data_IF_529435069039
#
_entry.id   IF_529435069039
#
_cell.length_a   1.000
_cell.length_b   1.000
_cell.length_c   1.000
_cell.angle_alpha   90.00
_cell.angle_beta   90.00
_cell.angle_gamma   90.00
#
_symmetry.space_group_name_H-M   'P 1'
#
loop_
_entity.id
_entity.type
_entity.pdbx_description
1 polymer ?
#
# COMPACT_ATOMS: atom_id res chain seq x y z
N UNK A 1 7.82 11.38 11.28
CA UNK A 1 7.70 11.14 12.80
C UNK A 1 6.92 10.68 13.75
N UNK A 2 7.45 10.34 14.85
CA UNK A 2 6.38 9.28 15.85
C UNK A 2 5.88 10.13 17.44
N UNK A 3 4.71 10.64 17.00
CA UNK A 3 4.91 11.37 17.62
C UNK A 3 3.60 11.68 18.69
N UNK A 4 2.92 12.02 19.91
CA UNK A 4 1.84 12.02 20.14
C UNK A 4 0.48 13.09 20.37
N UNK A 5 -0.92 13.08 20.31
CA UNK A 5 -1.89 13.57 20.17
C UNK A 5 -1.56 15.52 20.06
N UNK A 6 -1.05 15.54 21.24
CA UNK A 6 -0.76 17.05 20.93
C UNK A 6 0.31 17.85 20.35
N UNK A 7 1.05 16.77 20.18
CA UNK A 7 2.08 17.79 19.09
C UNK A 7 1.68 17.63 17.95
N UNK A 8 0.88 16.83 17.14
CA UNK A 8 0.42 16.38 16.11
C UNK A 8 -0.40 17.67 15.98
N UNK A 9 -1.79 18.22 16.97
CA UNK A 9 -2.34 19.32 16.89
C UNK A 9 -1.44 20.50 16.34
N UNK A 10 -0.54 20.44 17.25
CA UNK A 10 0.32 21.75 17.30
C UNK A 10 0.85 21.94 15.77
N UNK A 11 1.28 20.98 15.43
CA UNK A 11 2.10 21.19 14.04
C UNK A 11 0.92 21.57 12.74
N UNK A 12 -0.43 20.51 13.17
CA UNK A 12 -1.52 21.26 12.26
C UNK A 12 -2.28 22.96 12.49
N UNK A 13 -2.22 23.37 13.84
CA UNK A 13 -2.45 24.50 14.29
C UNK A 13 -1.30 25.46 13.33
N UNK A 14 -0.03 25.28 13.57
CA UNK A 14 1.24 25.87 12.65
C UNK A 14 1.15 25.93 10.96
N UNK A 15 -0.28 25.21 10.19
CA UNK A 15 -0.59 24.87 9.12
C UNK A 15 0.50 24.51 7.98
N UNK A 16 1.15 23.71 9.39
CA UNK A 16 2.17 22.51 8.18
C UNK A 16 0.96 21.74 7.20
N UNK A 17 1.97 21.50 6.26
CA UNK A 17 1.22 20.37 5.12
C UNK A 17 1.46 19.30 5.63
N UNK A 18 0.43 17.87 6.13
CA UNK A 18 0.52 16.74 6.63
C UNK A 18 -0.24 15.47 6.10
N UNK A 19 0.67 14.40 5.90
CA UNK A 19 0.12 13.21 6.16
C UNK A 19 0.44 12.35 7.38
N UNK A 20 -0.84 12.01 7.58
CA UNK A 20 -1.27 11.41 8.88
C UNK A 20 -2.21 9.62 9.39
N UNK A 21 -1.14 9.04 10.10
CA UNK A 21 -1.29 7.95 10.15
C UNK A 21 -1.46 7.54 11.73
N UNK A 22 -2.89 6.89 11.81
CA UNK A 22 -2.97 6.28 13.30
C UNK A 22 -3.93 5.33 13.71
N UNK A 23 -4.35 5.22 15.02
CA UNK A 23 -5.76 4.68 15.04
C UNK A 23 -6.55 6.03 15.27
N UNK A 24 -8.25 5.19 15.20
CA UNK A 24 -9.16 6.40 14.88
C UNK A 24 -9.81 7.13 15.86
N UNK A 25 -9.25 6.48 16.88
CA UNK A 25 -9.63 7.63 18.46
C UNK A 25 -9.09 8.85 18.31
N UNK A 26 -7.55 8.19 17.95
CA UNK A 26 -6.60 9.72 17.80
C UNK A 26 -7.37 10.50 17.08
N UNK A 27 -7.26 9.96 15.54
CA UNK A 27 -7.96 10.68 14.26
C UNK A 27 -9.42 11.68 14.62
N UNK A 28 -10.11 11.78 15.25
CA UNK A 28 -11.28 11.97 15.30
C UNK A 28 -11.06 13.08 16.64
N UNK A 29 -9.80 13.37 16.84
CA UNK A 29 -9.88 14.52 18.24
C UNK A 29 -8.43 15.23 17.35
N UNK A 30 -8.25 15.20 16.10
CA UNK A 30 -7.43 15.99 15.07
C UNK A 30 -8.25 17.31 14.65
N UNK A 31 -7.83 18.66 14.85
CA UNK A 31 -8.41 20.21 14.17
C UNK A 31 -8.55 19.68 12.92
N UNK A 32 -9.21 20.75 12.23
CA UNK A 32 -9.45 20.96 10.88
C UNK A 32 -7.98 21.59 10.17
N UNK A 33 -7.18 21.18 9.50
CA UNK A 33 -6.22 21.78 8.78
C UNK A 33 -5.74 20.93 7.59
N UNK A 34 -4.37 21.48 6.95
CA UNK A 34 -3.94 20.78 5.74
C UNK A 34 -3.43 19.02 5.57
N UNK A 35 -4.46 18.49 6.08
CA UNK A 35 -3.79 17.10 6.60
C UNK A 35 -4.74 15.91 5.64
N UNK A 36 -3.92 14.67 5.23
CA UNK A 36 -5.33 13.92 4.86
C UNK A 36 -4.38 12.75 5.99
N UNK A 37 -5.67 12.05 6.24
CA UNK A 37 -4.93 10.52 7.57
C UNK A 37 -5.46 9.40 7.18
N UNK A 38 -5.35 7.90 7.42
CA UNK A 38 -5.26 6.70 7.26
C UNK A 38 -5.71 6.04 8.49
N UNK A 39 -6.34 5.19 8.75
CA UNK A 39 -6.46 4.14 10.12
C UNK A 39 -5.13 3.23 10.30
N UNK A 40 -4.54 3.16 11.18
CA UNK A 40 -4.22 1.86 11.10
C UNK A 40 -3.08 1.58 12.88
N UNK A 41 -2.81 0.67 13.76
CA UNK A 41 -2.62 0.94 14.82
C UNK A 41 -1.00 0.30 14.60
N UNK A 42 -0.51 -0.25 13.76
CA UNK A 42 0.84 -0.78 13.31
C UNK A 42 1.95 0.39 12.48
N UNK A 43 3.21 0.54 13.51
CA UNK A 43 4.04 1.50 12.66
C UNK A 43 5.01 0.41 12.59
N UNK A 44 6.15 1.26 11.29
CA UNK A 44 7.66 0.81 11.52
C UNK A 44 8.29 2.36 11.65
N UNK A 45 9.46 2.69 12.78
CA UNK A 45 9.40 3.48 13.62
C UNK A 45 11.31 3.75 13.20
N UNK A 46 11.80 4.69 13.73
CA UNK A 46 13.56 4.55 13.78
C UNK A 46 13.59 3.53 15.14
N UNK A 47 12.83 3.04 16.27
CA UNK A 47 13.33 2.38 17.05
C UNK A 47 12.83 0.52 16.92
N UNK A 48 12.26 0.43 15.65
CA UNK A 48 11.35 -0.73 15.21
C UNK A 48 10.25 -0.47 14.79
N UNK A 49 9.90 -1.96 14.33
CA UNK A 49 8.15 -2.41 14.17
C UNK A 49 7.35 -2.10 15.49
N UNK A 50 6.35 -1.68 15.56
CA UNK A 50 5.70 -1.40 16.92
C UNK A 50 4.12 -0.81 16.37
N UNK A 51 3.09 -1.77 17.73
CA UNK A 51 2.01 -1.39 17.42
C UNK A 51 1.31 -0.30 18.43
N UNK A 52 0.79 0.58 18.29
CA UNK A 52 0.35 1.55 19.12
C UNK A 52 -0.93 1.92 18.70
N UNK A 53 -1.87 2.90 20.21
CA UNK A 53 -3.09 3.26 19.99
C UNK A 53 -3.04 4.29 20.84
N UNK A 54 -1.86 5.17 21.18
CA UNK A 54 -1.97 6.22 21.53
C UNK A 54 -0.30 7.58 20.77
N UNK A 55 -0.34 7.01 19.98
CA UNK A 55 0.99 7.59 19.03
C UNK A 55 0.68 7.69 17.69
N UNK A 56 0.55 9.00 16.94
CA UNK A 56 0.20 8.83 15.55
C UNK A 56 1.83 9.11 14.85
N UNK A 57 1.60 8.46 13.06
CA UNK A 57 2.87 9.08 12.58
C UNK A 57 2.57 9.68 11.38
N UNK A 58 3.38 10.76 11.64
CA UNK A 58 3.11 11.95 10.77
C UNK A 58 4.12 12.54 10.23
N UNK A 59 3.89 12.44 8.53
CA UNK A 59 4.67 13.07 7.46
C UNK A 59 4.46 14.44 7.37
N UNK A 60 5.59 15.43 7.73
CA UNK A 60 5.44 16.68 7.25
C UNK A 60 5.78 16.95 5.70
N UNK A 61 5.24 17.11 5.12
CA UNK A 61 5.48 17.61 2.95
C UNK A 61 5.93 19.16 3.47
N UNK A 62 7.23 19.34 3.17
CA UNK A 62 7.67 20.56 3.39
C UNK A 62 7.84 21.32 1.94
N UNK A 63 7.92 20.40 0.77
CA UNK A 63 8.70 21.05 0.04
C UNK A 63 7.41 21.38 -1.15
N UNK A 64 5.98 21.14 -0.44
CA UNK A 64 4.86 21.68 -1.74
C UNK A 64 4.91 22.79 -1.69
N UNK A 65 4.75 23.44 -2.69
CA UNK A 65 4.54 25.14 -3.23
C UNK A 65 3.11 25.15 -3.27
N UNK A 66 2.21 24.61 -3.57
CA UNK A 66 0.85 24.18 -3.19
C UNK A 66 -0.31 23.15 -2.45
N UNK A 67 -1.07 23.01 -2.65
CA UNK A 67 -1.99 21.72 -1.90
C UNK A 67 -3.15 21.75 -2.53
N UNK A 68 -3.72 20.88 -2.38
CA UNK A 68 -5.34 20.39 -2.74
C UNK A 68 -5.59 19.30 -1.88
N UNK A 69 -7.06 19.18 -1.15
CA UNK A 69 -7.70 17.69 -0.79
C UNK A 69 -8.46 17.28 -1.75
N UNK A 70 -8.66 16.08 -2.57
CA UNK A 70 -10.05 15.51 -3.12
C UNK A 70 -10.61 14.29 -2.85
N UNK A 71 -11.51 14.50 -2.56
CA UNK A 71 -12.51 12.81 -2.23
C UNK A 71 -12.88 12.40 -3.23
N UNK A 72 -12.41 11.26 -3.23
CA UNK A 72 -13.08 10.31 -4.69
C UNK A 72 -13.83 9.33 -4.25
N UNK A 73 -15.28 8.81 -4.93
CA UNK A 73 -15.83 7.55 -4.89
C UNK A 73 -15.39 6.18 -6.12
N UNK A 74 -15.90 5.07 -6.24
CA UNK A 74 -15.79 4.40 -7.42
C UNK A 74 -16.06 5.03 -8.78
N UNK A 75 -17.02 5.99 -9.07
CA UNK A 75 -17.14 6.34 -10.09
C UNK A 75 -16.24 7.98 -10.83
N UNK A 76 -15.53 7.66 -9.57
CA UNK A 76 -14.16 9.40 -10.16
C UNK A 76 -13.11 8.84 -9.59
N UNK A 77 -12.68 8.16 -8.87
CA UNK A 77 -11.21 7.87 -8.63
C UNK A 77 -10.10 8.10 -9.75
N UNK A 78 -10.19 7.84 -10.72
CA UNK A 78 -9.66 8.73 -12.08
C UNK A 78 -9.82 9.51 -12.36
N UNK A 79 -10.37 10.45 -11.72
CA UNK A 79 -10.23 11.75 -11.99
C UNK A 79 -8.97 12.32 -11.17
N UNK A 80 -8.29 11.38 -10.45
CA UNK A 80 -7.09 11.99 -9.69
C UNK A 80 -5.98 12.27 -10.36
N UNK A 81 -5.66 12.07 -11.64
CA UNK A 81 -4.96 11.98 -12.99
C UNK A 81 -5.65 13.48 -13.48
N UNK A 82 -6.67 13.93 -13.75
CA UNK A 82 -7.11 15.77 -13.74
C UNK A 82 -6.89 16.47 -13.01
N UNK A 83 -6.74 16.08 -11.53
CA UNK A 83 -6.42 17.07 -10.13
C UNK A 83 -5.10 17.06 -10.00
N UNK A 84 -4.15 15.84 -10.61
CA UNK A 84 -2.94 15.92 -9.95
C UNK A 84 -2.43 17.72 -10.47
N UNK A 85 -1.42 17.90 -10.03
CA UNK A 85 -0.69 19.40 -10.25
C UNK A 85 0.73 18.83 -11.58
N UNK A 86 0.76 19.41 -12.51
CA UNK A 86 1.60 19.17 -14.16
C UNK A 86 2.79 18.72 -13.66
N UNK A 87 3.74 19.81 -12.47
CA UNK A 87 5.19 19.17 -11.85
C UNK A 87 4.57 18.77 -10.08
N UNK A 88 3.95 17.63 -9.77
CA UNK A 88 3.66 17.59 -8.81
C UNK A 88 3.34 16.15 -8.32
N UNK A 89 3.08 15.76 -7.52
CA UNK A 89 3.12 13.93 -6.72
C UNK A 89 1.62 13.75 -5.77
N UNK A 90 0.71 12.71 -6.14
CA UNK A 90 -0.34 12.60 -5.29
C UNK A 90 -0.10 11.63 -4.06
N UNK A 91 -0.68 11.82 -2.68
CA UNK A 91 -0.98 10.94 -1.86
C UNK A 91 -2.16 10.33 -1.56
N UNK A 92 -2.62 8.74 -1.70
CA UNK A 92 -3.46 8.77 -1.63
C UNK A 92 -4.16 7.46 -0.57
N UNK A 93 -5.36 7.65 -0.12
CA UNK A 93 -5.29 6.91 1.28
C UNK A 93 -6.60 6.28 0.89
N UNK A 94 -6.76 5.10 0.82
CA UNK A 94 -8.27 4.31 0.87
C UNK A 94 -8.17 3.31 1.68
N UNK A 95 -9.90 2.98 2.08
CA UNK A 95 -10.32 2.30 3.09
C UNK A 95 -9.82 0.61 2.81
N UNK A 96 -9.89 -0.08 3.64
CA UNK A 96 -9.39 -1.58 3.19
C UNK A 96 -10.72 -2.48 3.32
N UNK A 97 -11.24 -2.84 1.73
CA UNK A 97 -12.37 -3.91 1.46
C UNK A 97 -13.50 -2.55 1.05
N UNK A 98 -12.94 -1.27 0.64
CA UNK A 98 -14.14 -0.55 0.18
C UNK A 98 -14.32 -0.64 -1.37
N UNK A 99 -15.34 -0.40 -1.88
CA UNK A 99 -15.30 -0.36 -3.26
C UNK A 99 -14.74 0.43 -4.21
N UNK A 100 -14.01 1.65 -3.34
CA UNK A 100 -12.86 2.38 -4.37
C UNK A 100 -11.97 1.88 -4.07
N UNK A 101 -11.90 0.96 -3.21
CA UNK A 101 -10.26 0.51 -3.51
C UNK A 101 -9.86 -0.93 -4.07
N UNK A 102 -10.97 -1.37 -4.18
CA UNK A 102 -11.87 -3.15 -4.68
C UNK A 102 -11.24 -2.59 -6.54
N UNK A 103 -12.03 -1.30 -6.64
CA UNK A 103 -12.11 -0.55 -7.83
C UNK A 103 -11.02 -0.58 -9.07
N UNK A 104 -10.28 0.71 -8.20
CA UNK A 104 -8.93 0.67 -8.23
C UNK A 104 -8.12 -0.01 -8.40
N UNK A 105 -7.88 -1.03 -7.51
CA UNK A 105 -7.05 -1.84 -7.53
C UNK A 105 -7.05 -2.80 -9.05
N UNK A 106 -8.43 -2.97 -9.28
CA UNK A 106 -8.63 -3.78 -11.11
C UNK A 106 -8.41 -2.71 -12.18
N UNK A 107 -8.56 -1.41 -11.79
CA UNK A 107 -8.89 -0.49 -13.20
C UNK A 107 -7.32 0.22 -12.99
N UNK A 108 -6.78 0.48 -12.04
CA UNK A 108 -5.37 1.23 -12.49
C UNK A 108 -4.74 0.67 -12.95
N UNK A 109 -4.48 -0.32 -13.44
CA UNK A 109 -3.58 -0.83 -14.57
C UNK A 109 -3.29 -0.60 -15.98
N UNK A 110 -4.78 -0.31 -16.20
CA UNK A 110 -5.41 0.04 -17.31
C UNK A 110 -5.43 1.38 -17.92
N UNK A 111 -5.31 2.11 -16.60
CA UNK A 111 -5.34 3.65 -16.79
C UNK A 111 -4.13 4.63 -17.34
N UNK A 112 -4.20 4.78 -18.93
CA UNK A 112 -2.98 5.32 -19.43
C UNK A 112 -2.39 6.45 -18.66
N UNK A 113 -3.03 7.74 -18.30
CA UNK A 113 -2.64 9.17 -17.49
C UNK A 113 -2.10 8.64 -15.97
N UNK A 114 -2.33 7.52 -15.48
CA UNK A 114 -1.93 7.15 -14.16
C UNK A 114 -0.64 7.04 -14.02
N UNK A 115 0.22 6.40 -14.96
CA UNK A 115 1.63 5.93 -15.03
C UNK A 115 2.68 7.52 -15.24
N UNK A 116 1.83 8.42 -15.56
CA UNK A 116 2.54 9.76 -15.97
C UNK A 116 2.16 10.73 -14.70
N UNK A 117 1.48 10.75 -14.12
CA UNK A 117 0.97 11.30 -12.66
C UNK A 117 1.44 10.18 -11.70
N UNK A 118 2.56 10.97 -10.81
CA UNK A 118 2.96 10.59 -9.15
C UNK A 118 2.12 10.27 -8.22
N UNK A 119 1.61 8.67 -8.05
CA UNK A 119 0.41 8.71 -7.34
C UNK A 119 1.15 7.54 -6.32
N UNK A 120 1.50 8.32 -4.93
CA UNK A 120 1.64 7.00 -3.96
C UNK A 120 0.70 6.99 -2.92
N UNK A 121 0.71 6.11 -2.06
CA UNK A 121 -0.31 5.89 -1.18
C UNK A 121 -0.34 4.37 0.06
N UNK A 122 -1.47 4.42 0.37
CA UNK A 122 -2.11 3.02 1.03
C UNK A 122 -2.98 3.35 1.33
N UNK A 123 -3.32 1.68 1.27
CA UNK A 123 -4.73 1.08 2.18
C UNK A 123 -5.04 1.31 3.51
N UNK A 124 -5.68 1.77 4.26
CA UNK A 124 -5.81 2.23 5.98
C UNK A 124 -6.48 0.81 5.78
N UNK A 125 -6.47 0.31 7.24
CA UNK A 125 -6.71 -0.71 7.82
C UNK A 125 -6.94 -0.65 9.38
N UNK A 126 -7.21 -1.48 10.36
CA UNK A 126 -7.78 -1.27 11.50
C UNK A 126 -6.95 -2.68 12.42
N UNK A 127 -7.55 -2.19 13.87
CA UNK A 127 -6.07 -3.70 14.76
C UNK A 127 -6.91 -4.81 14.40
N UNK A 128 -6.22 -5.77 13.78
CA UNK A 128 -6.53 -7.36 13.56
C UNK A 128 -7.35 -8.43 14.61
N UNK A 129 -7.35 -7.84 15.59
CA UNK A 129 -8.17 -8.44 16.64
C UNK A 129 -9.38 -7.98 17.52
N UNK A 130 -9.67 -6.77 16.22
CA UNK A 130 -11.06 -5.77 16.94
C UNK A 130 -12.26 -6.03 15.87
N UNK A 131 -11.92 -6.45 14.77
CA UNK A 131 -13.26 -6.63 13.48
C UNK A 131 -14.15 -5.27 13.19
N UNK A 132 -12.99 -3.81 13.71
CA UNK A 132 -13.26 -2.75 13.34
C UNK A 132 -13.13 -2.47 11.75
N UNK A 133 -13.20 -1.62 11.17
CA UNK A 133 -13.51 -0.76 10.51
C UNK A 133 -12.40 0.07 9.51
N UNK A 134 -11.93 -0.04 8.66
CA UNK A 134 -10.99 0.93 7.77
C UNK A 134 -11.32 1.97 7.96
N UNK A 135 -10.87 3.54 7.85
CA UNK A 135 -11.53 4.79 7.55
C UNK A 135 -10.14 5.55 6.72
N UNK A 136 -10.40 6.29 6.26
CA UNK A 136 -9.45 7.23 5.69
C UNK A 136 -10.35 9.35 5.99
N UNK A 137 -9.53 10.08 6.31
CA UNK A 137 -9.66 11.16 6.68
C UNK A 137 -9.43 12.64 5.72
N UNK A 138 -10.50 13.55 5.58
CA UNK A 138 -9.91 14.83 5.07
C UNK A 138 -10.23 15.41 5.85
N UNK A 139 -8.86 15.95 6.20
CA UNK A 139 -8.13 16.97 7.31
C UNK A 139 -8.95 18.30 7.14
N UNK A 140 -9.36 18.83 5.88
CA UNK A 140 -9.64 20.33 5.30
C UNK A 140 -10.78 20.32 5.58
N UNK A 141 -11.42 19.00 5.36
CA UNK A 141 -13.11 19.44 5.53
C UNK A 141 -13.28 18.77 7.32
N UNK A 142 -12.53 17.90 7.73
CA UNK A 142 -12.37 17.54 9.10
C UNK A 142 -13.55 15.74 8.92
N UNK A 143 -13.79 15.39 7.81
CA UNK A 143 -14.63 14.50 7.48
C UNK A 143 -13.91 12.67 7.89
N UNK A 144 -14.28 12.54 8.13
CA UNK A 144 -13.82 10.73 7.95
C UNK A 144 -15.15 9.62 7.01
N UNK A 145 -14.32 8.96 5.99
CA UNK A 145 -15.00 8.14 4.92
C UNK A 145 -14.64 6.55 5.36
N UNK A 146 -15.46 5.54 5.26
CA UNK A 146 -15.11 4.24 5.19
C UNK A 146 -15.62 3.54 3.79
N UNK A 147 -15.71 4.16 2.10
CA UNK A 147 -16.58 4.15 1.87
C UNK A 147 -15.17 4.95 0.44
N UNK A 148 -15.05 6.02 0.62
CA UNK A 148 -14.35 6.50 -0.28
C UNK A 148 -12.58 6.78 0.04
N UNK A 149 -12.34 7.29 -0.99
CA UNK A 149 -10.51 7.48 -1.02
C UNK A 149 -10.45 9.23 -0.87
N UNK A 150 -8.88 9.39 0.30
CA UNK A 150 -9.06 10.83 0.59
C UNK A 150 -7.45 11.26 -0.55
N UNK A 151 -7.44 11.97 -1.55
CA UNK A 151 -6.45 12.46 -1.86
C UNK A 151 -5.85 13.19 -1.37
N UNK A 152 -4.50 13.86 -1.29
CA UNK A 152 -3.70 15.37 -0.99
C UNK A 152 -2.57 15.40 -2.26
N UNK A 153 -3.21 16.52 -3.23
CA UNK A 153 -2.43 16.66 -4.43
C UNK A 153 -1.26 18.37 -4.22
N UNK A 154 -0.33 17.68 -4.11
CA UNK A 154 1.12 18.90 -4.25
C UNK A 154 1.55 19.03 -5.47
N UNK A 155 1.86 20.40 -5.72
CA UNK A 155 2.85 21.16 -6.42
C UNK A 155 3.98 20.94 -6.21
N UNK A 156 5.12 20.57 -6.82
CA UNK A 156 6.29 20.96 -6.43
C UNK A 156 7.33 21.99 -6.91
N UNK A 157 8.28 22.54 -6.34
CA UNK A 157 8.82 23.26 -7.00
C UNK A 157 9.61 23.19 -8.19
N UNK A 158 10.15 23.92 -9.05
CA UNK A 158 10.52 23.28 -10.51
C UNK A 158 11.72 22.85 -10.65
N UNK A 159 12.28 22.89 -9.45
CA UNK A 159 14.31 22.07 -9.66
C UNK A 159 13.76 21.12 -9.28
N UNK A 160 12.17 20.55 -8.86
CA UNK A 160 12.29 19.01 -8.28
C UNK A 160 11.59 18.52 -9.03
N UNK A 161 11.40 16.95 -8.81
CA UNK A 161 10.80 16.26 -9.32
C UNK A 161 10.61 15.07 -8.33
N UNK A 162 9.51 14.17 -8.20
CA UNK A 162 9.04 12.87 -7.17
C UNK A 162 9.24 11.60 -7.76
N UNK A 163 10.23 11.36 -6.96
CA UNK A 163 10.75 9.43 -7.45
C UNK A 163 9.54 8.59 -6.85
N UNK A 164 8.89 7.44 -7.09
CA UNK A 164 8.57 6.29 -6.42
C UNK A 164 9.19 5.29 -6.63
N UNK A 165 9.98 4.83 -5.50
CA UNK A 165 10.02 3.39 -5.34
C UNK A 165 9.46 2.24 -4.41
N UNK A 166 9.72 0.77 -5.01
CA UNK A 166 8.90 -0.23 -4.51
C UNK A 166 10.44 -0.92 -4.16
N UNK A 167 10.41 -2.10 -3.16
CA UNK A 167 10.89 -2.69 -2.43
C UNK A 167 10.24 -3.97 -2.18
N UNK A 168 10.90 -4.40 -3.48
CA UNK A 168 9.79 -5.81 -3.27
C UNK A 168 10.94 -7.53 -3.01
N UNK A 169 11.13 -8.61 -2.15
CA UNK A 169 12.01 -9.14 -1.55
C UNK A 169 11.90 -10.48 -2.75
N UNK A 170 10.52 -10.42 -2.92
CA UNK A 170 9.97 -11.76 -3.80
C UNK A 170 10.65 -11.83 -5.18
N UNK A 171 11.28 -13.18 -5.78
CA UNK A 171 11.19 -13.56 -7.08
C UNK A 171 10.54 -14.71 -7.68
N UNK A 172 9.66 -14.38 -8.72
CA UNK A 172 8.84 -15.69 -9.40
C UNK A 172 10.12 -16.96 -9.53
N UNK A 173 9.63 -18.36 -9.35
CA UNK A 173 10.22 -19.05 -9.06
C UNK A 173 9.98 -20.22 -10.67
N UNK A 174 10.84 -19.72 -11.81
CA UNK A 174 10.85 -19.82 -13.15
C UNK A 174 11.06 -21.43 -13.21
N UNK A 175 11.18 -22.27 -12.21
CA UNK A 175 11.73 -23.44 -12.59
C UNK A 175 10.34 -24.26 -11.98
N UNK A 176 9.02 -23.15 -11.53
CA UNK A 176 7.98 -23.84 -11.06
C UNK A 176 6.77 -23.97 -11.89
N UNK A 177 5.22 -24.17 -11.67
CA UNK A 177 4.48 -24.20 -12.47
C UNK A 177 3.98 -22.79 -12.98
N UNK A 178 3.41 -22.62 -13.85
CA UNK A 178 2.99 -21.51 -14.69
C UNK A 178 1.66 -21.42 -14.58
N UNK A 179 1.03 -20.99 -14.10
CA UNK A 179 -0.53 -20.26 -13.22
C UNK A 179 -0.92 -19.09 -14.29
N UNK A 180 -2.17 -19.39 -15.10
CA UNK A 180 -2.97 -17.92 -15.78
C UNK A 180 -4.37 -18.53 -14.98
N UNK A 181 -5.04 -16.95 -15.12
CA UNK A 181 -6.43 -16.73 -14.76
C UNK A 181 -7.00 -16.24 -15.97
N UNK A 182 -8.54 -16.70 -16.29
CA UNK A 182 -9.21 -16.56 -17.24
C UNK A 182 -10.27 -14.90 -17.17
N UNK A 183 -10.07 -14.62 -16.23
CA UNK A 183 -11.04 -13.37 -15.43
C UNK A 183 -9.86 -12.90 -14.72
N UNK A 184 -10.29 -11.17 -14.26
CA UNK A 184 -9.86 -10.37 -13.57
C UNK A 184 -10.54 -10.28 -12.41
N UNK A 185 -10.13 -10.80 -11.40
CA UNK A 185 -10.67 -11.52 -9.93
C UNK A 185 -10.10 -11.43 -8.68
N UNK A 186 -10.71 -11.05 -8.05
CA UNK A 186 -10.54 -10.88 -6.45
C UNK A 186 -10.47 -12.18 -5.68
N UNK A 187 -11.27 -13.07 -6.21
CA UNK A 187 -11.48 -14.69 -6.08
C UNK A 187 -11.38 -15.43 -6.75
N UNK A 188 -11.27 -16.67 -7.10
CA UNK A 188 -11.60 -17.88 -7.74
C UNK A 188 -11.45 -19.12 -7.54
N UNK A 189 -12.15 -20.10 -8.09
CA UNK A 189 -12.01 -21.39 -8.28
C UNK A 189 -11.08 -22.19 -9.40
N UNK A 190 -10.79 -21.38 -10.13
CA UNK A 190 -10.34 -22.52 -11.17
C UNK A 190 -8.83 -21.62 -12.18
N UNK A 191 -7.84 -22.04 -12.20
CA UNK A 191 -7.01 -21.82 -12.77
C UNK A 191 -6.11 -22.61 -14.16
N UNK A 192 -5.76 -21.90 -15.07
CA UNK A 192 -4.15 -22.89 -16.08
C UNK A 192 -3.56 -22.91 -14.74
N UNK A 193 -3.33 -24.44 -14.68
CA UNK A 193 -1.37 -24.53 -14.31
C UNK A 193 -0.86 -25.08 -15.37
N UNK A 194 0.07 -24.70 -15.70
CA UNK A 194 1.10 -25.46 -17.35
C UNK A 194 -0.26 -25.05 -18.18
N UNK A 195 -1.14 -24.29 -18.24
CA UNK A 195 -2.27 -24.62 -19.48
C UNK A 195 -3.39 -26.15 -19.05
N UNK A 196 -3.43 -26.27 -17.66
CA UNK A 196 -4.51 -27.62 -17.62
C UNK A 196 -5.29 -26.94 -16.88
N UNK A 197 -6.68 -27.49 -17.33
CA UNK A 197 -7.62 -26.43 -15.98
C UNK A 197 -7.51 -27.16 -14.51
N UNK A 198 -7.38 -26.17 -13.49
CA UNK A 198 -7.35 -26.99 -12.00
C UNK A 198 -7.69 -26.08 -11.09
N UNK A 199 -8.74 -26.92 -10.03
CA UNK A 199 -8.89 -26.56 -9.25
C UNK A 199 -8.30 -25.85 -7.99
N UNK A 200 -8.25 -24.27 -7.74
CA UNK A 200 -7.14 -23.82 -7.54
C UNK A 200 -6.50 -24.07 -6.07
N UNK A 201 -7.82 -23.93 -5.36
CA UNK A 201 -7.88 -24.73 -4.01
C UNK A 201 -6.88 -25.82 -3.91
N UNK A 202 -7.47 -26.63 -4.61
CA UNK A 202 -6.51 -28.21 -4.71
C UNK A 202 -5.30 -28.04 -4.75
N UNK A 203 -5.20 -27.53 -5.79
CA UNK A 203 -3.96 -27.40 -6.22
C UNK A 203 -2.06 -26.46 -4.91
N UNK A 204 -3.16 -25.97 -4.50
CA UNK A 204 -2.48 -25.16 -3.34
C UNK A 204 -2.28 -26.34 -2.17
N UNK A 205 -3.21 -26.94 -1.95
CA UNK A 205 -3.65 -27.94 -0.47
C UNK A 205 -2.37 -29.37 -0.40
N UNK A 206 -2.81 -30.14 -2.25
CA UNK A 206 -2.05 -30.98 -2.78
C UNK A 206 -0.62 -30.82 -2.66
N UNK A 207 -0.64 -29.99 -2.91
CA UNK A 207 1.18 -29.51 -3.37
C UNK A 207 2.34 -29.04 -2.36
N UNK A 208 0.80 -28.44 -1.13
CA UNK A 208 1.15 -27.65 0.04
C UNK A 208 1.78 -26.41 -0.02
N UNK A 209 1.51 -25.93 -0.74
CA UNK A 209 2.40 -24.22 -1.07
C UNK A 209 2.16 -23.59 -0.08
N UNK A 210 2.86 -23.08 0.38
CA UNK A 210 3.30 -22.37 1.74
C UNK A 210 2.41 -20.65 1.10
N UNK A 211 1.09 -20.42 1.41
CA UNK A 211 0.28 -19.22 1.29
C UNK A 211 0.65 -18.09 1.60
N UNK A 212 2.11 -17.90 2.56
CA UNK A 212 2.46 -16.52 2.68
C UNK A 212 3.43 -16.34 1.97
N UNK A 213 3.25 -16.82 0.68
CA UNK A 213 4.67 -17.00 -0.05
C UNK A 213 3.09 -15.80 -1.29
N UNK A 214 3.84 -15.05 -1.97
CA UNK A 214 2.45 -14.62 -3.32
C UNK A 214 2.90 -15.28 -4.17
N UNK A 215 1.65 -14.93 -4.61
CA UNK A 215 1.52 -15.32 -6.49
C UNK A 215 2.83 -13.93 -6.92
N UNK A 216 3.62 -14.26 -7.91
CA UNK A 216 4.86 -13.22 -8.76
C UNK A 216 4.10 -13.17 -10.24
N UNK A 217 4.07 -11.87 -10.78
CA UNK A 217 3.91 -11.89 -12.10
C UNK A 217 4.33 -10.46 -12.51
N UNK A 218 5.35 -10.77 -13.74
CA UNK A 218 5.92 -9.56 -14.48
C UNK A 218 5.23 -8.79 -15.64
N UNK A 219 5.13 -7.64 -15.35
CA UNK A 219 4.56 -6.20 -15.74
C UNK A 219 5.05 -5.41 -16.57
N UNK A 220 5.97 -5.83 -17.48
CA UNK A 220 6.55 -4.79 -18.17
C UNK A 220 8.36 -4.64 -17.86
N UNK A 221 8.47 -5.95 -16.72
CA UNK A 221 9.67 -5.17 -16.17
C UNK A 221 9.92 -5.27 -14.51
N UNK A 222 7.96 -4.90 -14.49
CA UNK A 222 8.17 -4.78 -12.87
C UNK A 222 7.30 -6.42 -12.07
N UNK A 223 7.82 -6.71 -11.35
CA UNK A 223 7.11 -7.85 -10.34
C UNK A 223 6.36 -7.17 -9.72
N UNK A 224 5.27 -8.11 -9.86
CA UNK A 224 4.14 -7.61 -9.09
C UNK A 224 4.01 -8.51 -8.04
N UNK A 225 3.19 -8.88 -7.23
CA UNK A 225 2.67 -9.65 -5.92
C UNK A 225 1.03 -9.60 -6.33
N UNK A 226 0.75 -10.81 -5.91
CA UNK A 226 -0.67 -11.18 -5.69
C UNK A 226 -0.90 -12.23 -4.25
N UNK A 227 -1.04 -11.95 -3.10
CA UNK A 227 -0.80 -12.12 -1.92
C UNK A 227 -1.98 -12.79 -1.47
N UNK A 228 -2.10 -13.89 -1.64
CA UNK A 228 -3.23 -15.29 -0.84
C UNK A 228 -4.03 -14.99 0.63
N UNK A 229 -5.19 -14.71 0.47
CA UNK A 229 -5.88 -14.10 1.86
C UNK A 229 -6.48 -14.99 2.54
N UNK A 230 -7.28 -16.08 1.56
CA UNK A 230 -7.67 -16.99 2.28
C UNK A 230 -7.85 -18.49 1.13
N UNK A 231 -7.79 -19.83 1.59
CA UNK A 231 -8.25 -20.45 0.75
C UNK A 231 -9.14 -21.49 1.56
N UNK A 232 -10.76 -21.63 0.59
CA UNK A 232 -11.55 -22.75 1.41
C UNK A 232 -11.64 -23.74 0.86
N UNK A 233 -11.42 -24.97 0.77
CA UNK A 233 -11.58 -26.32 0.57
C UNK A 233 -12.87 -26.69 -0.03
N UNK A 234 -13.57 -25.75 1.57
CA UNK A 234 -15.04 -25.99 0.76
C UNK A 234 -16.00 -25.49 0.02
N UNK A 235 -15.46 -24.15 -0.25
CA UNK A 235 -15.94 -23.27 -1.70
C UNK A 235 -15.78 -23.65 -2.37
N UNK A 236 -13.94 -24.41 -2.92
CA UNK A 236 -13.36 -24.30 -3.46
C UNK A 236 -12.83 -23.19 -4.33
N UNK A 237 -12.85 -22.06 -3.42
CA UNK A 237 -12.32 -20.77 -3.56
C UNK A 237 -10.85 -20.22 -2.85
N UNK A 238 -10.22 -19.29 -3.83
CA UNK A 238 -8.67 -18.71 -3.01
C UNK A 238 -9.39 -17.27 -3.11
N UNK A 239 -9.47 -16.40 -2.29
CA UNK A 239 -9.20 -14.93 -1.91
C UNK A 239 -7.83 -14.38 -1.85
N UNK A 240 -8.00 -13.11 -2.67
CA UNK A 240 -6.88 -12.35 -3.07
C UNK A 240 -6.95 -11.28 -2.34
N UNK A 241 -5.74 -10.46 -1.98
CA UNK A 241 -5.52 -9.12 -1.01
C UNK A 241 -5.42 -7.78 -2.44
N UNK A 242 -4.86 -8.28 -3.89
CA UNK A 242 -5.12 -7.75 -5.08
C UNK A 242 -5.58 -8.50 -5.89
N UNK A 243 -6.44 -8.48 -7.18
CA UNK A 243 -6.49 -8.94 -7.85
C UNK A 243 -6.02 -9.49 -8.84
N UNK A 244 -6.11 -10.67 -9.28
CA UNK A 244 -5.39 -11.80 -10.54
C UNK A 244 -5.54 -11.03 -12.12
N UNK A 245 -4.99 -11.37 -12.79
CA UNK A 245 -5.32 -10.62 -14.28
C UNK A 245 -5.48 -11.81 -15.68
N UNK A 246 -6.18 -11.80 -16.33
CA UNK A 246 -5.90 -12.14 -17.61
C UNK A 246 -5.16 -12.00 -18.43
N UNK A 247 -4.55 -13.51 -18.82
CA UNK A 247 -3.51 -12.33 -19.83
C UNK A 247 -1.99 -12.76 -19.46
N UNK A 248 -1.58 -12.66 -17.89
CA UNK A 248 -0.77 -12.60 -16.95
C UNK A 248 -0.20 -14.10 -16.59
N UNK A 249 0.83 -14.33 -16.76
CA UNK A 249 1.58 -15.56 -16.35
C UNK A 249 2.16 -15.06 -14.76
N UNK A 250 1.43 -15.84 -13.91
CA UNK A 250 2.22 -16.11 -12.44
C UNK A 250 2.64 -17.06 -11.83
N UNK A 251 3.40 -17.02 -11.16
CA UNK A 251 4.30 -18.18 -10.57
C UNK A 251 4.55 -17.91 -9.02
N UNK A 252 4.62 -18.64 -7.76
CA UNK A 252 5.08 -18.51 -6.54
C UNK A 252 6.16 -18.33 -6.50
N UNK A 253 6.26 -17.45 -5.49
CA UNK A 253 7.58 -16.88 -5.47
C UNK A 253 8.23 -18.16 -4.52
N UNK A 254 9.59 -17.80 -4.99
CA UNK A 254 10.57 -18.25 -4.15
C UNK A 254 10.31 -18.35 -2.79
N UNK A 255 10.92 -19.88 -1.83
CA UNK A 255 11.04 -19.86 -0.98
C UNK A 255 11.95 -18.69 0.32
N UNK A 256 11.24 -17.62 0.80
CA UNK A 256 12.42 -17.56 1.40
C UNK A 256 13.24 -17.36 3.51
N UNK A 257 13.98 -17.94 3.66
CA UNK A 257 14.55 -18.48 4.16
C UNK A 257 14.29 -17.65 5.81
N UNK A 258 14.79 -16.88 5.66
CA UNK A 258 14.88 -15.63 6.44
C UNK A 258 14.20 -14.16 5.85
N UNK A 259 13.49 -13.84 6.02
CA UNK A 259 12.24 -12.82 5.68
C UNK A 259 12.83 -11.43 5.74
N UNK A 260 12.99 -11.36 7.55
CA UNK A 260 13.53 -10.20 7.86
C UNK A 260 15.22 -9.57 7.35
N UNK A 261 15.87 -11.26 7.37
CA UNK A 261 17.37 -10.73 6.60
C UNK A 261 17.14 -10.55 5.13
N UNK A 262 16.16 -10.90 4.45
CA UNK A 262 16.52 -10.95 2.64
C UNK A 262 15.43 -9.52 2.98
N UNK A 263 14.69 -8.89 3.46
CA UNK A 263 14.32 -7.74 3.76
C UNK A 263 15.74 -6.46 4.06
N UNK A 264 16.12 -6.98 5.02
CA UNK A 264 17.66 -5.82 5.30
C UNK A 264 18.46 -6.09 4.41
N UNK A 265 18.86 -7.41 3.58
CA UNK A 265 19.78 -7.12 2.77
C UNK A 265 19.35 -6.55 1.05
N UNK A 266 17.76 -6.27 1.13
CA UNK A 266 17.03 -5.40 -0.22
C UNK A 266 17.45 -4.17 0.10
N UNK A 267 17.29 -4.32 1.58
CA UNK A 267 17.58 -2.39 2.03
C UNK A 267 18.81 -1.56 1.50
N UNK A 268 19.69 -2.57 2.00
CA UNK A 268 21.45 -1.72 1.83
C UNK A 268 21.48 -1.30 0.49
N UNK A 269 20.50 -1.28 -0.62
CA UNK A 269 20.79 -0.47 -2.30
C UNK A 269 20.24 0.66 -1.84
N UNK A 270 19.08 1.09 -0.98
CA UNK A 270 18.52 2.44 -0.82
C UNK A 270 19.09 3.07 0.72
N UNK A 271 20.07 2.47 0.96
CA UNK A 271 20.83 3.71 2.57
C UNK A 271 20.89 5.04 2.57
N UNK A 272 20.96 5.62 0.94
CA UNK A 272 20.85 7.25 0.91
C UNK A 272 19.63 7.72 0.26
N UNK A 273 18.55 6.97 0.23
CA UNK A 273 17.24 7.31 -0.33
C UNK A 273 17.12 8.15 1.47
N UNK A 274 16.46 9.38 0.65
CA UNK A 274 15.61 10.13 1.46
C UNK A 274 13.93 10.25 1.37
N UNK A 275 13.43 9.62 1.94
CA UNK A 275 12.02 9.57 2.13
C UNK A 275 11.13 10.38 2.33
N UNK A 276 10.11 11.33 1.93
CA UNK A 276 9.48 12.12 2.44
C UNK A 276 8.18 11.49 3.04
N UNK A 277 7.89 10.00 1.87
CA UNK A 277 7.09 9.30 2.36
C UNK A 277 7.42 7.95 2.22
N UNK A 278 7.30 6.57 3.15
CA UNK A 278 7.11 5.58 3.00
C UNK A 278 5.55 4.50 3.84
N UNK A 279 6.01 3.80 3.62
CA UNK A 279 4.71 3.29 4.30
C UNK A 279 5.23 1.10 3.91
N UNK A 280 4.61 0.34 4.38
CA UNK A 280 5.19 -0.74 4.75
C UNK A 280 3.96 -2.21 4.80
N UNK A 281 3.97 -2.94 3.75
CA UNK A 281 2.26 -4.50 4.19
C UNK A 281 2.26 -4.68 5.55
N UNK A 282 1.15 -4.95 5.69
CA UNK A 282 0.79 -5.77 6.65
C UNK A 282 1.55 -7.44 6.89
N UNK A 283 1.35 -7.35 6.00
CA UNK A 283 2.25 -9.00 5.81
C UNK A 283 3.47 -8.65 5.64
N UNK A 284 3.91 -7.32 5.70
CA UNK A 284 5.48 -7.93 5.53
C UNK A 284 5.85 -7.89 7.44
N UNK A 285 4.97 -6.92 7.72
CA UNK A 285 4.92 -7.30 9.38
C UNK A 285 4.44 -8.31 9.83
N UNK A 286 3.82 -9.07 9.73
CA UNK A 286 3.37 -10.24 10.24
C UNK A 286 4.31 -11.37 10.13
N UNK A 287 4.67 -11.72 8.03
CA UNK A 287 5.59 -12.74 8.67
C UNK A 287 6.94 -12.59 8.27
N UNK A 288 7.32 -11.56 8.17
CA UNK A 288 8.71 -10.93 8.44
C UNK A 288 9.28 -10.72 10.08
N UNK A 289 8.14 -10.63 10.93
CA UNK A 289 8.06 -10.47 12.24
C UNK A 289 8.59 -9.03 12.91
N UNK A 290 8.39 -8.03 12.26
CA UNK A 290 8.56 -6.92 11.90
C UNK A 290 8.78 -6.23 13.33
N UNK A 291 8.12 -6.51 14.51
CA UNK A 291 8.02 -5.75 15.87
C UNK A 291 9.60 -5.82 15.98
N UNK A 292 9.47 -4.67 16.83
CA UNK A 292 11.37 -4.96 17.50
C UNK A 292 12.18 -3.93 16.17
N UNK A 293 11.76 -4.51 14.70
CA UNK A 293 12.77 -4.36 14.00
C UNK A 293 12.41 -3.30 13.45
N UNK A 294 13.99 -2.33 12.75
CA UNK A 294 13.68 -1.01 12.18
C UNK A 294 14.12 -1.15 10.94
N UNK A 295 13.22 -0.28 10.06
CA UNK A 295 13.74 -0.58 8.27
C UNK A 295 14.55 0.56 7.66
N UNK A 296 15.66 0.97 8.08
CA UNK A 296 16.50 2.28 7.52
C UNK A 296 16.61 2.46 6.20
N UNK A 297 16.26 3.70 5.38
CA UNK A 297 15.89 4.63 6.02
C UNK A 297 14.69 5.15 6.13
N UNK A 298 13.80 4.03 5.99
CA UNK A 298 12.44 3.89 5.94
C UNK A 298 11.34 3.87 7.38
N UNK A 299 10.60 4.94 7.36
CA UNK A 299 10.03 4.68 8.71
C UNK A 299 8.49 5.46 8.04
N UNK A 300 7.41 4.47 8.44
CA UNK A 300 5.72 4.82 8.09
C UNK A 300 4.50 4.05 8.63
N UNK A 301 3.64 4.04 8.59
CA UNK A 301 2.11 3.38 8.76
C UNK A 301 2.58 1.87 8.22
N UNK A 302 2.18 0.88 8.90
CA UNK A 302 2.10 -0.30 8.19
C UNK A 302 0.33 -0.68 8.26
N UNK A 303 0.30 -1.04 6.48
CA UNK A 303 -0.51 -1.15 5.29
C UNK A 303 -1.36 -1.93 5.30
N UNK A 304 -2.53 -1.99 4.86
CA UNK A 304 -3.18 -3.26 4.51
C UNK A 304 -3.12 -3.35 3.02
N UNK A 305 -2.05 -2.64 2.21
CA UNK A 305 -2.06 -2.55 0.99
C UNK A 305 -1.14 -1.20 0.83
N UNK A 306 0.14 -1.38 -0.64
CA UNK A 306 0.33 -0.04 -0.58
C UNK A 306 0.02 0.63 -2.27
N UNK A 307 0.02 1.35 -2.12
CA UNK A 307 -0.27 2.33 -3.64
C UNK A 307 1.43 2.92 -4.09
N UNK A 308 1.45 2.50 -5.25
CA UNK A 308 2.68 3.17 -6.58
C UNK A 308 2.33 2.90 -7.39
N UNK A 309 1.68 4.11 -8.04
CA UNK A 309 0.67 3.98 -9.22
C UNK A 309 -0.25 2.88 -9.21
N UNK A 310 -0.33 1.97 -9.08
CA UNK A 310 -1.27 0.92 -8.41
C UNK A 310 -0.97 0.11 -7.16
N UNK A 311 -2.54 -1.19 -6.47
CA UNK A 311 -2.52 -1.23 -5.50
C UNK A 311 -1.33 -2.73 -5.86
N UNK A 312 -0.67 -2.17 -4.88
CA UNK A 312 0.61 -3.74 -4.47
C UNK A 312 0.66 -4.13 -2.98
N UNK A 313 0.97 -5.60 -2.68
CA UNK A 313 1.27 -6.33 -1.58
C UNK A 313 2.54 -6.75 -1.34
N UNK A 314 2.77 -6.87 0.02
CA UNK A 314 3.96 -7.57 0.58
C UNK A 314 5.15 -6.90 0.13
N UNK A 315 4.65 -5.50 0.30
CA UNK A 315 5.87 -4.55 -0.75
C UNK A 315 6.19 -3.65 0.42
N UNK A 316 7.42 -2.77 0.24
CA UNK A 316 7.74 -1.30 1.20
C UNK A 316 7.77 -0.62 -0.40
N UNK A 317 7.20 0.72 -0.26
CA UNK A 317 7.08 2.08 -0.96
C UNK A 317 7.70 3.03 -0.64
N UNK A 318 8.14 3.90 -1.53
CA UNK A 318 8.53 5.19 -0.80
C UNK A 318 8.54 6.18 -2.23
N UNK A 319 8.55 7.50 -1.70
CA UNK A 319 8.41 8.57 -2.33
C UNK A 319 9.59 9.52 -2.07
N UNK A 320 10.24 9.56 -3.09
CA UNK A 320 11.77 11.19 -2.66
C UNK A 320 11.56 11.98 -3.40
N UNK A 321 11.59 13.40 -3.19
CA UNK A 321 12.21 14.50 -3.96
C UNK A 321 13.46 14.74 -4.54
N UNK A 322 13.82 14.27 -5.87
CA UNK A 322 15.14 14.60 -6.30
C UNK A 322 14.65 15.44 -7.43
N UNK A 323 16.27 16.38 -7.13
CA UNK A 323 16.60 17.49 -7.65
C UNK A 323 16.97 17.23 -9.58
N UNK A 324 16.19 18.00 -10.47
CA UNK A 324 16.21 17.63 -11.47
C UNK A 324 17.59 18.15 -12.25
#
# INVERSE_FOLDING_TARGET
MFINLEEAKKLILEGRILHIAAEESLLNQLPKGKWIAGTTPYFITEQGGITSKDKLFVNEITDAVDFKTAVYDRSNIFDITKDAFANGMTFLVMPFASDVAVFYAKEAPNVDDLFMNPVIGWISGYDLSTGSSAKVYDGVTGTAYGDKAVALHISLPDNKTASIGIVNIFSADNDDAVIEFKEDALSVTKCLVNGKETVFSDYITENKIDTQLPLVADYNGVLINVSIKSVSKENKTVDFYAPVFSGKEYRFARPVDDYAASFAEQLKGHKDVKPVFSCNCILNYLYGKLDGKATPPFAGPVTFGEIAYQLLNQTLVYAELIDK
#
